data_IF_818032630763
#
_entry.id   IF_818032630763
#
_cell.length_a   1.000
_cell.length_b   1.000
_cell.length_c   1.000
_cell.angle_alpha   90.00
_cell.angle_beta   90.00
_cell.angle_gamma   90.00
#
_symmetry.space_group_name_H-M   'P 1'
#
loop_
_entity.id
_entity.type
_entity.pdbx_description
1 polymer ?
#
# COMPACT_ATOMS: atom_id res chain seq x y z
N UNK A 1 -28.33 18.89 62.60
CA UNK A 1 -28.39 19.66 61.53
C UNK A 1 -26.87 19.94 61.14
N UNK A 2 -26.49 18.84 60.04
CA UNK A 2 -26.07 20.12 58.95
C UNK A 2 -25.14 20.87 59.20
N UNK A 3 -23.73 20.94 58.23
CA UNK A 3 -23.46 20.78 57.17
C UNK A 3 -21.65 20.29 57.11
N UNK A 4 -21.64 18.80 55.87
CA UNK A 4 -20.57 18.60 55.06
C UNK A 4 -19.96 19.51 54.04
N UNK A 5 -19.50 20.27 53.82
CA UNK A 5 -18.85 20.41 52.87
C UNK A 5 -17.69 19.84 52.00
N UNK A 6 -18.31 18.92 51.04
CA UNK A 6 -17.32 18.03 50.11
C UNK A 6 -16.86 18.82 49.26
N UNK A 7 -15.57 19.60 48.72
CA UNK A 7 -15.17 20.16 47.73
C UNK A 7 -15.61 19.16 46.39
N UNK A 8 -16.28 19.90 44.86
CA UNK A 8 -16.21 18.86 43.80
C UNK A 8 -15.46 19.52 43.04
N UNK A 9 -14.07 18.28 42.68
CA UNK A 9 -13.32 18.88 41.83
C UNK A 9 -13.89 18.45 39.98
N UNK A 10 -13.96 19.14 39.91
CA UNK A 10 -14.55 18.53 37.85
C UNK A 10 -13.17 18.66 37.17
N UNK A 11 -13.06 17.11 37.37
CA UNK A 11 -11.64 16.28 36.52
C UNK A 11 -12.45 17.17 35.01
N UNK A 12 -11.79 18.00 34.39
CA UNK A 12 -12.00 17.78 33.18
C UNK A 12 -11.51 17.02 31.90
N UNK A 13 -12.36 16.00 31.61
CA UNK A 13 -11.52 14.98 30.85
C UNK A 13 -11.27 15.49 29.13
N UNK A 14 -10.21 15.75 28.86
CA UNK A 14 -9.79 16.46 27.78
C UNK A 14 -9.76 14.97 26.96
N UNK A 15 -10.73 14.88 26.23
CA UNK A 15 -10.53 14.15 24.87
C UNK A 15 -9.38 13.93 23.91
N UNK A 16 -8.74 13.27 24.41
CA UNK A 16 -7.62 13.13 23.20
C UNK A 16 -8.06 12.61 22.07
N UNK A 17 -8.12 13.40 21.17
CA UNK A 17 -8.69 12.74 19.92
C UNK A 17 -7.48 11.80 19.45
N UNK A 18 -7.56 10.75 19.65
CA UNK A 18 -6.43 9.59 19.01
C UNK A 18 -6.32 9.88 17.34
N UNK A 19 -5.15 10.54 17.19
CA UNK A 19 -5.06 10.37 15.32
C UNK A 19 -5.09 9.36 15.19
N UNK A 20 -6.24 8.92 14.20
CA UNK A 20 -6.89 7.50 13.46
C UNK A 20 -5.65 6.40 13.18
N UNK A 21 -5.99 5.43 13.98
CA UNK A 21 -4.77 4.50 14.09
C UNK A 21 -4.62 4.08 12.58
N UNK A 22 -3.40 4.85 11.66
CA UNK A 22 -3.22 4.32 10.56
C UNK A 22 -3.28 2.72 10.28
N UNK A 23 -4.24 2.55 10.01
CA UNK A 23 -5.07 0.99 9.28
C UNK A 23 -4.11 0.38 7.65
N UNK A 24 -3.54 -0.56 8.46
CA UNK A 24 -2.59 -1.28 7.69
C UNK A 24 -3.43 -1.59 5.98
N UNK A 25 -3.18 -1.76 4.97
CA UNK A 25 -3.56 -1.88 3.57
C UNK A 25 -4.35 -3.37 3.66
N UNK A 26 -5.30 -3.27 3.41
CA UNK A 26 -6.24 -5.03 3.17
C UNK A 26 -5.69 -5.70 1.96
N UNK A 27 -5.49 -6.63 2.17
CA UNK A 27 -5.56 -7.88 1.36
C UNK A 27 -6.56 -8.69 0.89
N UNK A 28 -7.01 -8.53 -0.28
CA UNK A 28 -8.24 -9.80 -0.33
C UNK A 28 -7.78 -10.09 -1.99
N UNK A 29 -8.31 -11.15 -2.14
CA UNK A 29 -8.50 -11.95 -3.83
C UNK A 29 -9.86 -11.84 -3.98
N UNK A 30 -9.43 -11.11 -5.05
CA UNK A 30 -11.19 -10.50 -5.55
C UNK A 30 -11.16 -10.91 -7.11
N UNK A 31 -12.13 -11.93 -7.60
CA UNK A 31 -12.46 -12.61 -8.75
C UNK A 31 -10.43 -13.08 -9.20
N UNK A 32 -10.30 -14.32 -7.88
CA UNK A 32 -8.97 -15.09 -8.51
C UNK A 32 -7.86 -13.90 -9.00
N UNK A 33 -7.77 -12.72 -8.40
CA UNK A 33 -6.83 -11.66 -8.20
C UNK A 33 -6.54 -11.20 -7.01
N UNK A 34 -5.01 -11.05 -6.24
CA UNK A 34 -4.69 -10.12 -5.27
C UNK A 34 -4.95 -8.89 -5.43
N UNK A 35 -6.11 -8.21 -4.83
CA UNK A 35 -6.14 -6.70 -4.47
C UNK A 35 -5.50 -6.45 -3.04
N UNK A 36 -4.69 -5.14 -3.02
CA UNK A 36 -4.00 -4.37 -1.69
C UNK A 36 -5.19 -3.34 -1.72
N UNK A 37 -5.86 -2.68 -0.76
CA UNK A 37 -6.91 -1.37 -0.83
C UNK A 37 -6.24 -1.07 0.35
N UNK A 38 -6.52 0.21 0.00
CA UNK A 38 -6.89 1.26 1.09
C UNK A 38 -7.70 2.42 0.78
N UNK A 39 -8.66 3.17 1.73
CA UNK A 39 -9.54 3.49 1.87
C UNK A 39 -8.81 4.94 3.02
N UNK A 40 -8.52 5.96 2.16
CA UNK A 40 -8.16 7.88 2.76
C UNK A 40 -9.54 8.46 2.66
N UNK A 41 -9.68 8.64 4.37
CA UNK A 41 -11.29 9.93 4.53
C UNK A 41 -9.80 11.41 3.58
N UNK A 42 -11.08 12.57 3.01
CA UNK A 42 -11.03 13.68 2.52
C UNK A 42 -11.38 14.64 3.32
N UNK A 43 -10.35 15.70 3.91
CA UNK A 43 -11.26 16.62 4.51
C UNK A 43 -11.45 17.96 3.78
N UNK A 44 -11.18 17.90 2.23
CA UNK A 44 -11.25 18.59 0.84
C UNK A 44 -12.71 17.66 -0.01
N UNK A 45 -12.79 19.14 -0.59
CA UNK A 45 -13.66 18.88 -1.89
C UNK A 45 -13.38 17.83 -2.46
N UNK A 46 -13.75 17.21 -3.65
CA UNK A 46 -12.96 15.95 -4.19
C UNK A 46 -12.45 16.66 -5.42
N UNK A 47 -12.95 17.79 -5.73
CA UNK A 47 -11.93 18.36 -6.97
C UNK A 47 -10.67 18.75 -6.61
N UNK A 48 -10.69 19.71 -5.72
CA UNK A 48 -9.40 19.73 -5.12
C UNK A 48 -8.46 18.51 -4.64
N UNK A 49 -8.89 17.50 -4.31
CA UNK A 49 -8.42 16.11 -3.96
C UNK A 49 -8.21 15.49 -4.71
N UNK A 50 -9.11 15.75 -6.04
CA UNK A 50 -8.37 15.16 -7.34
C UNK A 50 -7.17 15.74 -8.09
N UNK A 51 -7.25 17.17 -8.03
CA UNK A 51 -5.89 17.66 -8.79
C UNK A 51 -4.63 17.22 -7.76
N UNK A 52 -5.01 17.11 -6.65
CA UNK A 52 -3.47 16.44 -5.56
C UNK A 52 -3.41 15.25 -5.77
N UNK A 53 -4.11 14.31 -6.21
CA UNK A 53 -4.28 12.84 -6.20
C UNK A 53 -3.44 12.92 -8.23
N UNK A 54 -3.95 13.75 -9.25
CA UNK A 54 -3.43 14.16 -10.19
C UNK A 54 -1.55 14.31 -10.30
N UNK A 55 -1.39 15.17 -9.38
CA UNK A 55 -0.26 15.60 -8.91
C UNK A 55 0.59 14.40 -8.58
N UNK A 56 0.47 14.09 -7.64
CA UNK A 56 0.96 12.68 -6.90
C UNK A 56 1.14 11.70 -7.75
N UNK A 57 0.22 11.17 -8.61
CA UNK A 57 0.15 10.25 -9.47
C UNK A 57 1.60 10.83 -10.92
N UNK A 58 1.73 12.27 -11.34
CA UNK A 58 2.36 12.31 -12.25
C UNK A 58 4.10 12.17 -11.98
N UNK A 59 3.86 13.03 -10.01
CA UNK A 59 5.25 12.82 -9.76
C UNK A 59 5.94 11.11 -9.80
N UNK A 60 4.97 10.67 -9.27
CA UNK A 60 5.29 8.54 -8.91
C UNK A 60 5.36 8.15 -10.31
N UNK A 61 4.64 8.57 -11.15
CA UNK A 61 4.34 7.64 -12.27
C UNK A 61 4.92 8.26 -13.98
N UNK A 62 4.87 9.34 -13.99
CA UNK A 62 5.06 10.81 -14.82
C UNK A 62 6.23 10.54 -16.05
N UNK A 63 7.73 10.38 -14.87
CA UNK A 63 8.75 10.56 -14.97
C UNK A 63 9.81 9.28 -16.03
N UNK A 64 9.40 8.48 -16.00
CA UNK A 64 10.27 7.49 -17.08
C UNK A 64 9.14 6.72 -17.71
N UNK A 65 9.01 6.49 -19.06
CA UNK A 65 7.81 5.82 -19.62
C UNK A 65 8.66 4.37 -19.96
N UNK A 66 9.61 4.08 -19.92
CA UNK A 66 10.27 2.54 -19.50
C UNK A 66 9.93 1.67 -18.27
N UNK A 67 9.61 2.67 -17.08
CA UNK A 67 9.84 2.09 -15.84
C UNK A 67 7.74 1.88 -15.28
N UNK A 68 7.40 3.37 -15.73
CA UNK A 68 6.01 3.71 -15.49
C UNK A 68 4.93 4.13 -16.62
N UNK A 69 3.53 4.19 -16.12
CA UNK A 69 2.40 5.07 -16.98
C UNK A 69 1.41 5.35 -16.33
N UNK A 70 1.09 6.51 -16.79
CA UNK A 70 0.06 6.92 -16.08
C UNK A 70 -1.01 7.49 -16.76
N UNK A 71 -2.28 7.19 -16.46
CA UNK A 71 -3.47 7.71 -17.16
C UNK A 71 -4.42 8.58 -16.04
N UNK A 72 -5.42 9.23 -16.61
CA UNK A 72 -6.45 9.92 -15.78
C UNK A 72 -7.83 10.19 -16.66
N UNK A 73 -8.94 9.84 -15.86
CA UNK A 73 -9.82 10.55 -16.23
C UNK A 73 -10.36 11.29 -15.36
N UNK A 74 -10.67 12.54 -15.66
CA UNK A 74 -11.12 13.96 -15.02
C UNK A 74 -12.84 13.87 -14.95
N UNK A 75 -13.59 13.09 -15.50
CA UNK A 75 -14.96 12.65 -15.26
C UNK A 75 -15.07 11.90 -14.17
N UNK A 76 -14.47 10.61 -14.27
CA UNK A 76 -14.31 9.61 -13.31
C UNK A 76 -13.97 9.96 -11.82
N UNK A 77 -12.96 11.29 -11.75
CA UNK A 77 -11.69 11.57 -10.90
C UNK A 77 -11.00 10.48 -10.44
N UNK A 78 -10.77 9.62 -11.51
CA UNK A 78 -9.44 8.89 -11.45
C UNK A 78 -8.43 8.66 -12.17
N UNK A 79 -7.32 8.13 -11.87
CA UNK A 79 -6.05 7.41 -11.87
C UNK A 79 -5.94 6.30 -12.19
N UNK A 80 -5.23 5.56 -13.23
CA UNK A 80 -4.44 4.43 -13.29
C UNK A 80 -2.80 4.49 -13.63
N UNK A 81 -2.26 3.90 -12.98
CA UNK A 81 -1.08 3.51 -13.44
C UNK A 81 -0.48 2.36 -13.16
N UNK A 82 0.32 1.64 -14.21
CA UNK A 82 1.38 0.91 -14.24
C UNK A 82 2.24 0.90 -13.96
N UNK A 83 3.25 0.20 -13.16
CA UNK A 83 5.06 0.26 -12.83
C UNK A 83 5.38 -0.41 -12.16
N UNK A 84 7.11 -0.75 -12.41
CA UNK A 84 7.83 -1.64 -11.97
C UNK A 84 9.07 -1.08 -10.71
N UNK A 85 9.12 -1.67 -9.71
CA UNK A 85 10.27 -1.05 -8.70
C UNK A 85 11.02 -2.51 -8.53
N UNK A 86 12.17 -2.46 -7.94
CA UNK A 86 12.80 -3.28 -6.86
C UNK A 86 12.66 -3.05 -5.55
N UNK A 87 12.13 -4.09 -5.04
CA UNK A 87 12.23 -4.47 -3.82
C UNK A 87 13.20 -5.27 -2.91
N UNK A 88 13.42 -4.48 -1.99
CA UNK A 88 14.83 -5.03 -1.15
C UNK A 88 13.94 -6.06 -0.20
N UNK A 89 14.27 -7.38 0.16
CA UNK A 89 13.95 -7.92 1.06
C UNK A 89 14.41 -8.33 2.43
N UNK A 90 13.56 -8.15 3.32
CA UNK A 90 14.20 -8.47 4.83
C UNK A 90 15.24 -9.90 4.43
N UNK A 91 16.64 -9.51 5.18
CA UNK A 91 17.52 -10.71 5.58
C UNK A 91 16.81 -11.89 5.92
N UNK A 92 16.99 -13.47 5.11
CA UNK A 92 16.58 -14.56 5.09
C UNK A 92 17.40 -15.02 6.42
N UNK A 93 16.80 -16.71 6.81
CA UNK A 93 17.36 -17.42 7.69
C UNK A 93 19.07 -17.34 7.79
N UNK A 94 19.71 -17.30 6.32
CA UNK A 94 20.87 -17.19 6.12
C UNK A 94 21.77 -15.52 6.39
N UNK A 95 20.68 -14.73 6.66
CA UNK A 95 20.92 -13.79 6.66
C UNK A 95 21.71 -12.86 5.14
N UNK A 96 21.16 -13.34 3.80
CA UNK A 96 21.41 -12.57 2.77
C UNK A 96 20.05 -12.13 2.72
N UNK A 97 20.76 -10.57 2.24
CA UNK A 97 19.68 -9.82 1.43
C UNK A 97 19.08 -10.02 0.37
N UNK A 98 18.05 -10.70 -0.38
CA UNK A 98 17.48 -10.80 -1.67
C UNK A 98 16.87 -9.59 -2.62
N UNK A 99 16.91 -9.84 -3.70
CA UNK A 99 15.82 -8.72 -4.01
C UNK A 99 14.90 -9.22 -4.89
N UNK A 100 13.29 -8.92 -5.31
CA UNK A 100 12.74 -8.79 -6.44
C UNK A 100 12.28 -7.68 -7.15
N UNK A 101 11.92 -8.17 -8.55
CA UNK A 101 11.41 -6.88 -9.66
C UNK A 101 10.02 -6.94 -9.45
N UNK A 102 8.65 -6.36 -8.93
CA UNK A 102 7.62 -6.27 -8.67
C UNK A 102 6.99 -5.27 -9.47
N UNK A 103 5.99 -6.01 -10.75
CA UNK A 103 5.36 -5.20 -11.64
C UNK A 103 3.80 -5.08 -11.05
N UNK A 104 3.17 -3.85 -11.35
CA UNK A 104 2.32 -4.03 -10.37
C UNK A 104 0.88 -2.85 -11.13
N UNK A 105 -0.19 -2.73 -11.23
CA UNK A 105 -0.84 -1.72 -11.64
C UNK A 105 -1.52 -1.09 -9.97
N UNK A 106 -1.61 0.29 -10.02
CA UNK A 106 -1.76 1.66 -9.17
C UNK A 106 -3.10 2.11 -9.99
N UNK A 107 -4.51 2.14 -8.92
CA UNK A 107 -5.67 2.17 -9.01
C UNK A 107 -6.19 3.94 -8.12
N UNK A 108 -6.35 4.34 -8.69
CA UNK A 108 -6.74 5.48 -7.73
C UNK A 108 -8.42 6.18 -7.45
N UNK A 109 -9.30 6.59 -7.07
CA UNK A 109 -10.09 7.21 -7.24
C UNK A 109 -10.59 8.17 -6.54
N UNK A 110 -11.41 9.28 -6.52
CA UNK A 110 -12.29 10.28 -5.44
C UNK A 110 -13.66 9.52 -5.55
N UNK A 111 -14.23 9.32 -4.32
CA UNK A 111 -15.62 8.99 -4.71
C UNK A 111 -16.25 9.05 -3.23
N UNK A 112 -17.35 9.74 -2.97
CA UNK A 112 -18.28 9.60 -1.79
C UNK A 112 -17.20 10.34 -0.55
N UNK A 113 -16.70 11.27 -0.48
CA UNK A 113 -15.69 12.22 -0.03
C UNK A 113 -14.56 11.13 1.23
N UNK A 114 -14.11 9.97 -0.37
CA UNK A 114 -13.11 9.10 -0.18
C UNK A 114 -11.94 9.04 -1.04
N UNK A 115 -10.47 8.83 -0.96
CA UNK A 115 -9.80 8.75 -1.42
C UNK A 115 -9.51 7.02 -1.39
N UNK A 116 -9.90 5.91 -2.41
CA UNK A 116 -9.92 4.61 -3.04
C UNK A 116 -8.66 4.22 -3.49
N UNK A 117 -7.88 3.84 -3.13
CA UNK A 117 -6.30 3.47 -4.22
C UNK A 117 -6.21 1.85 -3.51
N UNK A 118 -5.98 1.09 -5.00
CA UNK A 118 -5.70 -0.05 -4.78
C UNK A 118 -4.26 -0.58 -5.66
N UNK A 119 -3.84 -1.69 -5.32
CA UNK A 119 -2.68 -1.85 -5.79
C UNK A 119 -3.44 -3.77 -6.18
N UNK A 120 -3.21 -3.96 -7.91
CA UNK A 120 -3.60 -5.19 -8.57
C UNK A 120 -2.54 -5.46 -9.56
N UNK A 121 -2.66 -6.56 -9.96
CA UNK A 121 -1.88 -7.33 -11.23
C UNK A 121 -0.76 -7.25 -11.08
N UNK A 122 -0.35 -7.27 -9.70
CA UNK A 122 1.11 -7.97 -9.47
C UNK A 122 1.87 -8.98 -9.80
N UNK A 123 2.88 -8.67 -10.09
CA UNK A 123 4.24 -9.73 -10.25
C UNK A 123 5.44 -9.74 -10.10
N UNK A 124 6.18 -10.74 -9.91
CA UNK A 124 7.52 -10.73 -8.96
C UNK A 124 8.29 -11.33 -10.32
N UNK A 125 9.33 -11.02 -10.63
CA UNK A 125 10.79 -11.18 -11.37
C UNK A 125 11.75 -11.82 -10.06
N UNK A 126 12.07 -12.72 -10.16
CA UNK A 126 12.92 -13.54 -9.29
C UNK A 126 14.58 -13.83 -10.21
N UNK A 127 15.39 -13.18 -9.69
CA UNK A 127 16.91 -13.73 -10.53
C UNK A 127 17.22 -14.69 -9.08
N UNK A 128 17.25 -15.99 -9.47
CA UNK A 128 18.43 -16.45 -7.99
C UNK A 128 19.60 -15.99 -8.92
N UNK A 129 20.55 -15.34 -7.72
CA UNK A 129 21.57 -15.48 -7.63
C UNK A 129 22.66 -16.56 -7.85
N UNK A 130 22.27 -17.70 -7.22
CA UNK A 130 22.92 -19.03 -7.54
C UNK A 130 23.16 -19.56 -8.36
N UNK A 131 21.92 -19.38 -9.57
CA UNK A 131 21.54 -19.98 -11.11
C UNK A 131 21.24 -18.60 -12.02
N UNK A 132 22.56 -17.90 -12.28
CA UNK A 132 22.54 -16.83 -13.13
C UNK A 132 22.14 -17.13 -14.55
N UNK A 133 22.88 -18.25 -14.99
CA UNK A 133 22.17 -18.63 -16.71
C UNK A 133 20.90 -18.83 -16.38
N UNK A 134 19.83 -19.10 -15.54
CA UNK A 134 18.53 -19.97 -15.61
C UNK A 134 18.26 -18.03 -16.10
N UNK A 135 16.75 -18.34 -16.44
CA UNK A 135 16.00 -17.24 -17.09
C UNK A 135 15.27 -16.39 -15.72
N UNK A 136 14.95 -15.35 -15.50
CA UNK A 136 14.12 -15.02 -14.51
C UNK A 136 13.00 -15.36 -14.47
N UNK A 137 12.32 -16.05 -12.70
CA UNK A 137 11.14 -16.71 -13.18
C UNK A 137 10.17 -15.32 -12.41
N UNK A 138 9.25 -15.45 -13.45
CA UNK A 138 8.21 -14.48 -13.04
C UNK A 138 6.95 -15.24 -12.30
N UNK A 139 6.61 -15.21 -11.45
CA UNK A 139 5.78 -15.29 -10.37
C UNK A 139 4.55 -13.92 -10.25
N UNK A 140 3.00 -14.63 -10.32
CA UNK A 140 1.85 -13.81 -9.84
C UNK A 140 1.86 -13.55 -8.26
N UNK A 141 1.17 -12.59 -7.85
CA UNK A 141 0.82 -12.38 -6.50
C UNK A 141 0.03 -13.23 -5.53
N UNK A 142 -1.03 -13.96 -6.64
CA UNK A 142 -1.56 -14.61 -5.84
C UNK A 142 -1.05 -15.87 -5.63
N UNK A 143 0.12 -16.49 -6.11
CA UNK A 143 1.13 -17.71 -5.67
C UNK A 143 1.93 -17.16 -5.08
N UNK A 144 2.12 -15.97 -4.22
CA UNK A 144 3.09 -15.55 -3.27
C UNK A 144 2.76 -15.47 -2.28
N UNK A 145 1.79 -14.12 -2.31
CA UNK A 145 1.58 -13.61 -1.23
C UNK A 145 0.15 -13.44 -0.42
N UNK A 146 -0.62 -14.11 -1.21
CA UNK A 146 -2.23 -14.84 -0.15
C UNK A 146 -1.54 -16.09 0.90
N UNK A 147 -2.74 -15.73 1.73
CA UNK A 147 -2.64 -16.29 3.39
C UNK A 147 -2.30 -17.85 2.52
N UNK A 148 -3.50 -18.32 1.45
CA UNK A 148 -2.82 -19.85 0.37
C UNK A 148 -1.87 -20.16 0.32
N UNK A 149 -1.07 -19.23 0.13
CA UNK A 149 0.19 -19.38 -0.84
C UNK A 149 1.39 -19.46 0.72
N UNK A 150 1.10 -18.99 1.63
CA UNK A 150 1.88 -18.55 2.58
C UNK A 150 1.71 -19.99 3.54
N UNK A 151 0.59 -20.60 3.58
CA UNK A 151 0.72 -21.89 4.13
C UNK A 151 1.10 -23.14 3.63
N UNK A 152 1.88 -22.72 2.48
CA UNK A 152 2.57 -24.39 2.09
C UNK A 152 3.83 -24.38 2.53
N UNK A 153 4.07 -25.68 3.36
CA UNK A 153 5.57 -25.89 3.86
C UNK A 153 5.95 -26.18 2.82
N UNK A 154 7.35 -25.22 1.92
CA UNK A 154 7.72 -25.59 0.99
C UNK A 154 9.22 -24.91 0.99
N UNK A 155 10.68 -25.06 0.01
CA UNK A 155 11.41 -24.74 0.11
C UNK A 155 11.58 -22.98 0.03
N UNK A 156 10.43 -22.29 -0.57
CA UNK A 156 10.25 -21.15 -1.05
C UNK A 156 9.08 -20.71 -0.13
N UNK A 157 8.83 -20.93 0.97
CA UNK A 157 7.96 -20.43 2.32
C UNK A 157 8.62 -19.17 3.16
N UNK A 158 9.89 -19.22 2.89
CA UNK A 158 11.01 -18.31 3.52
C UNK A 158 10.68 -16.87 2.04
N UNK A 159 11.23 -17.11 1.11
CA UNK A 159 10.82 -16.46 0.21
C UNK A 159 9.33 -15.70 0.09
N UNK A 160 8.51 -16.24 0.13
CA UNK A 160 7.41 -15.90 -0.08
C UNK A 160 6.21 -14.94 1.10
N UNK A 161 7.11 -15.35 2.29
CA UNK A 161 7.14 -14.37 3.48
C UNK A 161 7.46 -13.32 3.63
N UNK A 162 9.18 -13.06 3.25
CA UNK A 162 9.72 -12.05 2.37
C UNK A 162 9.31 -10.68 1.58
N UNK A 163 8.60 -11.74 0.37
CA UNK A 163 8.03 -10.92 -0.86
C UNK A 163 6.50 -10.24 -0.38
N UNK A 164 6.21 -11.13 0.64
CA UNK A 164 4.77 -10.26 0.96
C UNK A 164 5.10 -9.19 1.76
N UNK A 165 6.43 -9.04 3.06
CA UNK A 165 6.16 -7.89 4.14
C UNK A 165 6.60 -7.15 3.08
N UNK A 166 7.75 -7.40 2.08
CA UNK A 166 8.30 -5.89 1.54
C UNK A 166 7.26 -5.43 0.35
N UNK A 167 6.33 -6.28 0.01
CA UNK A 167 5.32 -5.86 -0.85
C UNK A 167 4.22 -4.59 0.17
N UNK A 168 4.02 -5.11 1.44
CA UNK A 168 3.01 -4.27 2.28
C UNK A 168 3.44 -3.31 2.85
N UNK A 169 4.92 -3.31 2.67
CA UNK A 169 5.61 -2.27 3.29
C UNK A 169 5.76 -0.93 2.46
N UNK A 170 5.94 -1.62 0.89
CA UNK A 170 5.97 -0.82 0.13
C UNK A 170 4.33 -0.03 -0.12
N UNK A 171 3.87 -0.64 -0.65
CA UNK A 171 1.73 -0.05 -0.23
C UNK A 171 1.50 0.52 1.15
N UNK A 172 2.27 0.15 1.99
CA UNK A 172 1.47 1.11 3.02
C UNK A 172 2.63 2.40 3.18
N UNK A 173 3.50 2.23 2.59
CA UNK A 173 4.28 3.99 2.71
C UNK A 173 4.03 5.11 1.62
N UNK A 174 3.43 4.36 -0.01
CA UNK A 174 2.90 4.72 -0.72
C UNK A 174 1.71 5.30 -0.29
N UNK A 175 0.67 4.57 -0.26
CA UNK A 175 -0.52 4.84 0.45
C UNK A 175 -0.63 6.13 1.53
N UNK A 176 0.51 6.30 2.39
CA UNK A 176 0.56 7.06 3.61
C UNK A 176 1.51 8.38 2.83
N UNK A 177 2.21 7.87 1.69
CA UNK A 177 2.67 9.74 0.97
C UNK A 177 1.64 10.11 0.60
N UNK A 178 0.43 9.31 -0.31
CA UNK A 178 -0.40 9.95 -0.90
C UNK A 178 -1.62 10.90 0.24
N UNK A 179 -1.87 9.94 1.44
CA UNK A 179 -2.42 10.27 2.64
C UNK A 179 -2.14 11.73 2.86
N UNK A 180 -0.31 12.13 3.40
CA UNK A 180 -0.07 12.96 3.70
C UNK A 180 -0.55 14.08 2.98
N UNK A 181 0.21 13.89 1.08
CA UNK A 181 -0.37 14.94 0.52
C UNK A 181 -2.00 15.49 0.63
N UNK A 182 -2.71 14.32 0.60
CA UNK A 182 -3.94 14.71 0.67
C UNK A 182 -4.53 15.61 1.93
N UNK A 183 -3.49 15.33 2.78
CA UNK A 183 -3.86 16.35 4.28
C UNK A 183 -3.13 17.61 4.07
N UNK A 184 -2.06 17.89 3.05
CA UNK A 184 -1.26 19.01 2.83
C UNK A 184 0.04 18.98 4.19
N UNK A 185 0.18 17.94 4.27
CA UNK A 185 1.78 17.68 4.99
C UNK A 185 2.95 16.73 4.48
#
# INVERSE_FOLDING_TARGET
MKHVYTLLTVLAFLHFQSASADQPVSLSVKQGKVVLEKELDLDINDKGAYEILRMWAKDNYGRDPFISSVRYDNLGKFITAKSRIELLLPPDSKNVREKVVMRYRVDASIVNGKCVISFREMSYLYENPLKPDFLPKISKAEDLITDQALSLDDSQSELRSNIRKSTLYFVNQTCQELDLKLHGK
#
